data_IF_807730993386
#
_entry.id   IF_807730993386
#
_cell.length_a   1.000
_cell.length_b   1.000
_cell.length_c   1.000
_cell.angle_alpha   90.00
_cell.angle_beta   90.00
_cell.angle_gamma   90.00
#
_symmetry.space_group_name_H-M   'P 1'
#
loop_
_entity.id
_entity.type
_entity.pdbx_description
1 polymer ?
#
# COMPACT_ATOMS: atom_id res chain seq x y z
N UNK A 1 -23.23 -7.39 -13.53
CA UNK A 1 -22.66 -6.06 -13.41
C UNK A 1 -23.55 -5.01 -13.03
N UNK A 2 -23.60 -5.14 -11.37
CA UNK A 2 -24.61 -4.77 -10.44
C UNK A 2 -24.35 -2.99 -10.42
N UNK A 3 -25.36 -2.37 -11.19
CA UNK A 3 -25.74 -0.49 -10.50
C UNK A 3 -25.15 -0.11 -9.15
N UNK A 4 -24.30 0.42 -8.83
CA UNK A 4 -24.08 1.69 -7.58
C UNK A 4 -25.33 2.47 -8.08
N UNK A 5 -26.38 2.25 -6.70
CA UNK A 5 -27.52 3.05 -7.05
C UNK A 5 -27.67 4.48 -6.00
N UNK A 6 -28.08 5.27 -6.75
CA UNK A 6 -27.68 6.56 -6.22
C UNK A 6 -28.36 6.75 -4.67
N UNK A 7 -27.50 7.63 -4.25
CA UNK A 7 -28.64 8.17 -2.66
C UNK A 7 -28.05 9.69 -2.46
N UNK A 8 -28.78 10.76 -3.58
CA UNK A 8 -28.41 12.16 -3.75
C UNK A 8 -29.56 12.94 -2.40
N UNK A 9 -28.41 13.08 -1.57
CA UNK A 9 -28.90 14.20 -0.11
C UNK A 9 -28.47 15.58 -0.76
N UNK A 10 -29.21 16.69 -1.16
CA UNK A 10 -28.46 17.89 -1.85
C UNK A 10 -27.78 18.75 -0.98
N UNK A 11 -27.62 18.59 0.53
CA UNK A 11 -26.66 19.60 0.78
C UNK A 11 -25.62 18.61 0.75
N UNK A 12 -24.84 17.06 0.55
CA UNK A 12 -23.99 16.45 0.46
C UNK A 12 -23.07 16.93 -1.14
N UNK A 13 -24.58 16.93 -2.18
CA UNK A 13 -24.06 17.44 -3.71
C UNK A 13 -24.05 18.74 -3.53
N UNK A 14 -23.66 19.97 -2.97
CA UNK A 14 -22.92 21.17 -2.73
C UNK A 14 -21.63 21.05 -2.16
N UNK A 15 -21.10 20.27 -1.44
CA UNK A 15 -20.03 20.27 -0.41
C UNK A 15 -19.06 19.47 -1.36
N UNK A 16 -19.89 18.29 -2.09
CA UNK A 16 -18.72 17.62 -3.20
C UNK A 16 -18.59 18.49 -4.26
N UNK A 17 -19.52 19.31 -4.78
CA UNK A 17 -18.91 20.09 -6.04
C UNK A 17 -18.10 21.32 -5.71
N UNK A 18 -18.25 21.59 -4.21
CA UNK A 18 -17.30 22.62 -3.59
C UNK A 18 -15.86 22.18 -3.72
N UNK A 19 -15.50 20.97 -2.71
CA UNK A 19 -14.62 19.78 -2.33
C UNK A 19 -13.93 19.57 -3.99
N UNK A 20 -14.41 19.42 -4.56
CA UNK A 20 -13.88 19.52 -6.18
C UNK A 20 -13.65 20.43 -7.23
N UNK A 21 -14.43 21.39 -6.80
CA UNK A 21 -13.92 22.62 -7.36
C UNK A 21 -12.55 23.54 -6.85
N UNK A 22 -12.08 22.94 -5.65
CA UNK A 22 -11.60 22.83 -4.83
C UNK A 22 -9.76 22.08 -5.41
N UNK A 23 -10.65 20.92 -5.78
CA UNK A 23 -9.26 20.48 -6.02
C UNK A 23 -8.89 20.85 -7.60
N UNK A 24 -9.49 21.07 -8.55
CA UNK A 24 -9.13 21.43 -9.78
C UNK A 24 -8.23 22.70 -9.71
N UNK A 25 -9.20 23.82 -9.21
CA UNK A 25 -8.28 25.02 -8.25
C UNK A 25 -6.66 25.28 -8.49
N UNK A 26 -6.48 23.54 -7.06
CA UNK A 26 -5.23 23.84 -6.09
C UNK A 26 -4.43 22.96 -7.48
N UNK A 27 -4.99 22.59 -8.68
CA UNK A 27 -4.37 21.75 -10.02
C UNK A 27 -4.13 20.18 -9.17
N UNK A 28 -5.01 19.62 -8.33
CA UNK A 28 -4.39 18.19 -7.63
C UNK A 28 -5.42 17.34 -8.83
N UNK A 29 -7.23 17.94 -9.63
CA UNK A 29 -7.64 17.11 -10.27
C UNK A 29 -7.72 18.05 -11.50
N UNK A 30 -7.93 17.09 -12.81
CA UNK A 30 -8.54 17.71 -13.89
C UNK A 30 -10.16 16.99 -14.25
N UNK A 31 -10.77 18.45 -14.97
CA UNK A 31 -12.15 17.94 -15.06
C UNK A 31 -11.70 17.81 -16.83
N UNK A 32 -12.56 16.24 -17.22
CA UNK A 32 -12.30 16.07 -18.65
C UNK A 32 -13.71 15.55 -19.08
N UNK A 33 -14.64 16.44 -20.22
CA UNK A 33 -15.78 16.12 -20.38
C UNK A 33 -15.64 15.00 -22.10
N UNK A 34 -16.52 14.10 -22.10
CA UNK A 34 -16.76 13.60 -22.95
C UNK A 34 -18.17 13.28 -23.21
N UNK A 35 -18.76 13.11 -24.87
CA UNK A 35 -19.79 13.34 -25.55
C UNK A 35 -21.28 13.26 -24.53
N UNK A 36 -20.78 12.23 -23.75
CA UNK A 36 -22.46 12.08 -22.65
C UNK A 36 -21.70 11.73 -20.65
N UNK A 37 -20.46 12.20 -20.65
CA UNK A 37 -20.15 12.13 -19.03
C UNK A 37 -19.00 12.76 -19.01
N UNK A 38 -18.78 13.80 -17.55
CA UNK A 38 -17.96 14.42 -17.07
C UNK A 38 -16.98 13.66 -15.98
N UNK A 39 -16.14 13.48 -16.25
CA UNK A 39 -15.04 12.54 -15.04
C UNK A 39 -14.28 13.72 -14.85
N UNK A 40 -13.18 13.52 -13.66
CA UNK A 40 -12.10 13.72 -12.60
C UNK A 40 -11.22 12.81 -13.02
N UNK A 41 -9.84 13.13 -13.37
CA UNK A 41 -8.80 13.02 -13.41
C UNK A 41 -7.78 13.33 -12.37
N UNK A 42 -7.29 12.64 -11.50
CA UNK A 42 -6.30 12.99 -10.87
C UNK A 42 -4.67 13.07 -11.39
N UNK A 43 -4.29 14.25 -11.11
CA UNK A 43 -2.97 15.11 -11.88
C UNK A 43 -1.56 14.26 -11.58
N UNK A 44 -0.89 14.11 -11.58
CA UNK A 44 0.33 14.13 -11.09
C UNK A 44 0.62 14.52 -9.94
N UNK A 45 0.50 15.83 -9.85
CA UNK A 45 0.59 17.19 -8.38
C UNK A 45 -0.24 16.58 -7.36
N UNK A 46 -1.34 16.03 -7.48
CA UNK A 46 -2.84 15.56 -6.59
C UNK A 46 -2.36 14.19 -6.40
N UNK A 47 -1.10 13.24 -7.37
CA UNK A 47 -1.16 12.17 -6.85
C UNK A 47 0.03 12.20 -5.90
N UNK A 48 1.24 12.70 -6.17
CA UNK A 48 2.08 13.41 -4.92
C UNK A 48 1.59 13.60 -3.97
N UNK A 49 0.54 14.51 -3.81
CA UNK A 49 0.07 15.21 -2.74
C UNK A 49 -0.90 14.14 -1.90
N UNK A 50 -1.62 13.23 -2.66
CA UNK A 50 -2.24 11.75 -2.13
C UNK A 50 -1.27 11.19 -1.64
N UNK A 51 -0.02 10.83 -1.88
CA UNK A 51 0.76 10.42 -1.27
C UNK A 51 1.59 10.56 -0.62
N UNK A 52 2.05 12.48 -0.16
CA UNK A 52 2.21 12.59 1.11
C UNK A 52 1.54 12.53 2.16
N UNK A 53 -0.12 12.81 1.99
CA UNK A 53 -0.95 12.55 2.97
C UNK A 53 -1.19 11.14 3.34
N UNK A 54 -1.43 10.44 2.22
CA UNK A 54 -1.34 8.64 2.96
C UNK A 54 0.23 8.42 3.58
N UNK A 55 1.57 9.25 3.21
CA UNK A 55 2.69 8.91 4.50
C UNK A 55 2.75 9.65 5.85
N UNK A 56 1.53 10.45 5.85
CA UNK A 56 1.61 11.48 7.05
C UNK A 56 0.03 11.42 7.61
N UNK A 57 -0.82 10.51 7.24
CA UNK A 57 -1.82 9.93 8.15
C UNK A 57 -2.42 8.56 8.31
N UNK A 58 -2.87 7.94 9.62
CA UNK A 58 -2.97 6.86 9.82
C UNK A 58 -3.76 5.57 8.72
N UNK A 59 -4.33 6.87 7.68
CA UNK A 59 -5.62 5.82 7.18
C UNK A 59 -5.15 5.88 6.14
N UNK A 60 -3.79 5.17 5.30
CA UNK A 60 -3.44 4.63 3.75
C UNK A 60 -4.21 3.64 3.62
N UNK A 61 -5.03 4.24 2.25
CA UNK A 61 -5.84 3.15 1.60
C UNK A 61 -5.71 2.30 1.20
N UNK A 62 -4.16 1.44 1.79
CA UNK A 62 -4.29 0.17 1.58
C UNK A 62 -4.58 -0.47 3.00
N UNK A 63 -5.51 -1.14 2.98
CA UNK A 63 -6.35 -1.84 4.61
C UNK A 63 -5.11 -2.29 5.06
N UNK A 64 -4.60 -1.56 6.17
CA UNK A 64 -3.50 -1.93 7.28
C UNK A 64 -4.20 -3.31 7.69
N UNK A 65 -5.63 -3.46 7.48
CA UNK A 65 -5.98 -4.61 7.95
C UNK A 65 -5.64 -5.78 7.71
N UNK A 66 -5.28 -6.61 8.82
CA UNK A 66 -5.18 -8.25 8.17
C UNK A 66 -5.98 -8.76 7.29
N UNK A 67 -5.83 -9.37 6.22
CA UNK A 67 -6.66 -10.02 5.37
C UNK A 67 -6.93 -11.76 5.67
N UNK A 68 -6.17 -12.12 6.65
CA UNK A 68 -5.62 -13.63 7.12
C UNK A 68 -4.81 -14.37 6.81
N UNK A 69 -3.52 -13.64 6.18
CA UNK A 69 -2.23 -13.99 5.50
C UNK A 69 -1.53 -13.61 5.80
N UNK A 70 -0.21 -14.14 6.30
CA UNK A 70 1.15 -14.15 6.83
C UNK A 70 1.75 -13.34 5.18
N UNK A 71 2.90 -12.40 5.22
CA UNK A 71 3.54 -12.43 4.00
C UNK A 71 5.03 -12.19 5.02
N UNK A 72 5.86 -13.24 4.47
CA UNK A 72 7.05 -13.43 4.78
C UNK A 72 8.11 -13.42 3.65
N UNK A 73 9.27 -12.39 3.62
CA UNK A 73 9.92 -12.05 2.49
C UNK A 73 11.52 -12.42 3.07
N UNK A 74 12.07 -13.32 2.83
CA UNK A 74 13.23 -13.65 2.46
C UNK A 74 14.32 -12.72 1.95
N UNK A 75 15.05 -12.13 2.16
CA UNK A 75 16.04 -11.23 1.63
C UNK A 75 17.19 -11.24 2.06
N UNK A 76 18.01 -11.88 1.03
CA UNK A 76 19.20 -11.98 0.84
C UNK A 76 19.96 -11.24 -0.22
N UNK A 77 20.97 -10.45 -0.01
CA UNK A 77 21.70 -9.99 -0.69
C UNK A 77 23.15 -10.05 -0.70
N UNK A 78 24.43 -10.29 -1.28
CA UNK A 78 25.55 -10.54 -1.18
C UNK A 78 26.29 -8.88 -0.69
N UNK A 79 27.32 -9.15 -0.33
CA UNK A 79 27.77 -7.94 0.38
C UNK A 79 28.74 -6.98 -0.45
N UNK A 80 28.65 -7.16 -1.80
CA UNK A 80 28.94 -6.13 -2.57
C UNK A 80 27.57 -5.16 -3.29
N UNK A 81 26.24 -5.72 -2.65
CA UNK A 81 25.13 -5.03 -2.87
C UNK A 81 24.64 -4.97 -1.38
N UNK A 82 25.25 -4.30 -0.42
CA UNK A 82 25.40 -4.11 1.05
C UNK A 82 24.15 -2.58 1.15
N UNK A 83 24.26 -1.74 0.13
CA UNK A 83 23.49 -0.09 0.44
C UNK A 83 21.94 -0.85 -0.24
N UNK A 84 21.44 -2.06 -1.25
CA UNK A 84 20.41 -1.87 -1.25
C UNK A 84 19.87 -2.45 -0.55
N UNK A 85 20.66 -4.02 0.35
CA UNK A 85 20.01 -4.96 1.02
C UNK A 85 19.45 -3.70 2.09
N UNK A 86 20.57 -2.62 2.46
CA UNK A 86 20.03 -1.93 3.72
C UNK A 86 18.58 -1.01 3.22
N UNK A 87 18.57 -0.42 2.45
CA UNK A 87 17.41 0.29 1.75
C UNK A 87 16.24 -1.06 1.40
N UNK A 88 16.88 -2.04 1.50
CA UNK A 88 15.21 -2.53 1.24
C UNK A 88 14.64 -3.20 2.69
N UNK A 89 15.74 -3.15 3.79
CA UNK A 89 15.61 -3.62 4.75
C UNK A 89 14.42 -2.40 5.57
N UNK A 90 14.99 -1.35 5.58
CA UNK A 90 14.66 -0.07 5.88
C UNK A 90 13.06 0.40 4.91
N UNK A 91 12.91 -0.21 3.93
CA UNK A 91 11.23 -0.06 3.14
C UNK A 91 10.35 -1.24 3.43
N UNK A 92 10.74 -2.72 4.00
CA UNK A 92 10.09 -3.54 5.22
C UNK A 92 9.81 -2.99 6.38
N UNK A 93 11.28 -2.71 7.16
CA UNK A 93 10.27 -1.74 8.51
C UNK A 93 9.03 -0.63 8.36
N UNK A 94 9.15 0.27 7.33
CA UNK A 94 8.38 0.90 7.09
C UNK A 94 6.78 0.31 6.57
N UNK A 95 7.05 -0.60 6.12
CA UNK A 95 6.10 -1.33 5.37
C UNK A 95 5.16 -2.02 6.90
N UNK A 96 5.63 -2.15 7.79
CA UNK A 96 5.00 -3.07 8.79
C UNK A 96 5.34 -4.36 9.03
N UNK A 97 6.46 -4.63 8.10
CA UNK A 97 7.56 -6.26 8.76
C UNK A 97 8.28 -6.42 9.85
N UNK A 98 8.32 -7.25 10.71
CA UNK A 98 9.20 -7.62 12.08
C UNK A 98 10.32 -8.34 11.13
N UNK A 99 11.84 -8.27 11.89
CA UNK A 99 12.42 -8.93 11.10
C UNK A 99 12.78 -9.95 12.34
N UNK A 100 12.10 -11.34 12.09
CA UNK A 100 12.24 -12.66 12.69
C UNK A 100 13.63 -13.05 13.03
N UNK A 101 14.54 -13.40 11.74
CA UNK A 101 15.90 -13.72 11.81
C UNK A 101 16.45 -13.11 10.83
N UNK A 102 17.64 -13.26 10.25
CA UNK A 102 19.21 -12.17 9.53
C UNK A 102 18.20 -11.91 8.12
N UNK A 103 17.67 -12.88 7.77
CA UNK A 103 17.10 -12.34 6.06
C UNK A 103 15.51 -12.49 6.28
N UNK A 104 14.82 -12.61 7.38
CA UNK A 104 13.19 -13.51 7.14
C UNK A 104 12.52 -12.33 8.39
N UNK A 105 11.53 -11.84 7.20
CA UNK A 105 10.97 -10.65 7.98
C UNK A 105 9.51 -11.04 7.56
N UNK A 106 8.30 -10.73 8.60
CA UNK A 106 7.16 -10.85 8.36
C UNK A 106 5.94 -9.79 8.59
N UNK A 107 5.11 -9.87 7.96
CA UNK A 107 3.84 -8.56 8.18
C UNK A 107 2.23 -9.63 7.84
N UNK A 108 1.68 -9.23 8.74
CA UNK A 108 -0.12 -9.48 8.43
C UNK A 108 -0.23 -8.44 7.37
N UNK A 109 0.42 -7.45 6.82
CA UNK A 109 -0.66 -6.36 5.82
C UNK A 109 -0.13 -6.84 4.56
N UNK A 110 -1.24 -6.73 3.48
CA UNK A 110 -1.19 -6.85 2.44
C UNK A 110 0.05 -6.15 1.15
N UNK A 111 1.04 -6.22 1.22
CA UNK A 111 2.16 -5.69 0.71
C UNK A 111 2.74 -6.73 -0.39
N UNK A 112 2.50 -8.03 -0.44
CA UNK A 112 3.13 -8.15 -1.54
C UNK A 112 3.26 -8.10 -2.80
N UNK A 113 2.42 -7.52 -3.42
CA UNK A 113 2.36 -7.10 -4.71
C UNK A 113 3.34 -5.92 -4.77
N UNK A 114 3.53 -4.96 -3.87
CA UNK A 114 4.17 -4.03 -3.74
C UNK A 114 6.04 -4.54 -4.07
N UNK A 115 5.94 -5.54 -2.98
CA UNK A 115 7.46 -5.77 -2.99
C UNK A 115 7.59 -6.85 -4.17
N UNK A 116 6.44 -6.98 -4.71
CA UNK A 116 6.70 -8.40 -5.97
C UNK A 116 7.25 -7.17 -7.06
N UNK A 117 6.73 -6.01 -7.50
CA UNK A 117 7.03 -4.75 -8.45
C UNK A 117 8.64 -4.20 -7.96
N UNK A 118 9.23 -4.22 -6.71
CA UNK A 118 10.26 -3.79 -6.60
C UNK A 118 10.79 -4.77 -6.82
N UNK A 119 10.96 -6.46 -6.03
CA UNK A 119 11.57 -7.51 -6.48
C UNK A 119 11.91 -7.33 -8.39
N UNK A 120 10.91 -7.07 -9.05
CA UNK A 120 11.25 -6.97 -10.94
C UNK A 120 11.64 -5.75 -11.40
N UNK A 121 11.41 -4.58 -11.12
CA UNK A 121 12.57 -3.54 -10.97
C UNK A 121 13.81 -3.34 -10.73
N UNK A 122 14.32 -4.17 -9.54
CA UNK A 122 16.13 -4.16 -9.43
C UNK A 122 16.22 -5.88 -9.77
N UNK A 123 15.43 -6.29 -10.55
CA UNK A 123 15.51 -7.94 -11.47
C UNK A 123 16.45 -8.73 -10.24
N UNK A 124 15.63 -8.56 -9.36
CA UNK A 124 16.14 -9.59 -8.03
C UNK A 124 15.61 -11.19 -8.71
N UNK A 125 15.90 -11.99 -8.02
CA UNK A 125 15.77 -13.51 -8.19
C UNK A 125 15.69 -14.19 -6.76
N UNK A 126 16.38 -14.82 -6.52
CA UNK A 126 16.23 -15.51 -5.24
C UNK A 126 16.79 -14.44 -4.00
N UNK A 127 17.04 -13.62 -4.38
CA UNK A 127 17.79 -12.63 -3.53
C UNK A 127 16.43 -12.17 -2.35
N UNK A 128 15.19 -12.03 -2.73
CA UNK A 128 14.14 -11.74 -2.66
C UNK A 128 13.05 -12.71 -2.91
N UNK A 129 12.44 -13.44 -2.24
CA UNK A 129 11.37 -14.48 -1.89
C UNK A 129 10.45 -14.06 -1.30
N UNK A 130 9.05 -14.13 -1.73
CA UNK A 130 8.32 -13.49 -1.24
C UNK A 130 6.83 -14.60 -1.02
N UNK A 131 6.61 -14.90 -0.21
CA UNK A 131 5.90 -16.17 0.73
C UNK A 131 4.62 -15.49 1.26
N UNK A 132 3.45 -15.71 0.59
CA UNK A 132 2.04 -15.75 1.10
C UNK A 132 1.74 -16.80 1.88
N UNK A 133 1.15 -17.03 3.07
CA UNK A 133 0.21 -17.67 3.90
C UNK A 133 -0.68 -17.79 4.38
N UNK A 134 -1.52 -18.42 4.97
CA UNK A 134 -3.01 -18.50 5.98
C UNK A 134 -1.97 -19.27 6.83
N UNK A 135 -1.37 -20.45 6.63
CA UNK A 135 -0.86 -21.42 7.74
C UNK A 135 0.30 -20.91 8.14
N UNK A 136 0.23 -20.81 9.47
CA UNK A 136 1.51 -20.89 10.38
C UNK A 136 1.34 -21.92 11.65
N UNK A 137 2.53 -22.32 11.91
CA UNK A 137 2.65 -23.65 12.81
C UNK A 137 1.90 -22.65 14.49
N UNK A 138 1.07 -23.56 15.25
CA UNK A 138 0.25 -22.89 16.63
C UNK A 138 1.73 -21.87 17.33
N UNK A 139 2.51 -22.43 17.74
CA UNK A 139 3.78 -21.47 18.25
C UNK A 139 4.06 -20.24 18.05
N UNK A 140 4.17 -20.80 16.33
CA UNK A 140 5.27 -19.50 16.14
C UNK A 140 3.78 -17.99 15.68
N UNK A 141 2.39 -18.80 15.41
CA UNK A 141 1.10 -18.00 15.12
C UNK A 141 0.97 -17.43 16.72
N UNK A 142 1.09 -17.91 17.89
CA UNK A 142 1.19 -17.06 19.01
C UNK A 142 2.10 -15.66 19.31
N UNK A 143 3.55 -16.13 18.95
CA UNK A 143 4.18 -15.29 18.86
C UNK A 143 4.26 -14.01 18.30
N UNK A 144 4.27 -14.32 16.81
CA UNK A 144 3.62 -13.14 16.13
C UNK A 144 2.31 -12.28 16.50
N UNK A 145 1.47 -12.87 16.54
CA UNK A 145 -0.11 -12.39 17.64
C UNK A 145 0.67 -11.67 18.70
N UNK A 146 1.04 -11.56 19.31
CA UNK A 146 1.94 -10.99 20.37
C UNK A 146 2.85 -9.82 20.14
N UNK A 147 3.39 -10.01 18.79
CA UNK A 147 4.49 -9.13 18.14
C UNK A 147 3.81 -8.13 17.47
N UNK A 148 2.28 -8.38 16.68
CA UNK A 148 1.42 -7.46 16.35
C UNK A 148 0.55 -7.01 16.74
N UNK A 149 0.39 -6.81 17.99
CA UNK A 149 -0.74 -6.74 19.14
C UNK A 149 -2.42 -7.07 18.56
N UNK A 150 -2.18 -7.82 18.37
CA UNK A 150 -3.14 -8.64 17.32
C UNK A 150 -3.54 -9.90 18.43
#
# INVERSE_FOLDING_TARGET
>A
MQSITENKNPKTSYALARAMKNLVEAGCAELHKSDNKNYFKITKKGKTKLDAIRLEGEDALVSASWDGLWRIILLDLPENRKSERESLRYLLKKAGFVCLKNSAWISPFPFEHLFANIKKDLGLTTEMMIIVSENIDEESKKFLFEAFGK
#
